data_IF_656528731815
#
_entry.id   IF_656528731815
#
_cell.length_a   1.000
_cell.length_b   1.000
_cell.length_c   1.000
_cell.angle_alpha   90.00
_cell.angle_beta   90.00
_cell.angle_gamma   90.00
#
_symmetry.space_group_name_H-M   'P 1'
#
loop_
_entity.id
_entity.type
_entity.pdbx_description
1 polymer ?
#
# COMPACT_ATOMS: atom_id res chain seq x y z
N UNK A 1 7.74 30.16 3.99
CA UNK A 1 8.87 29.56 3.41
C UNK A 1 9.37 29.32 2.47
N UNK A 2 10.33 29.89 2.92
CA UNK A 2 11.73 29.39 1.68
C UNK A 2 12.02 27.95 1.21
N UNK A 3 12.96 27.80 0.11
CA UNK A 3 13.52 26.83 -0.74
C UNK A 3 14.08 25.66 0.69
N UNK A 4 15.19 26.70 0.56
CA UNK A 4 15.99 26.17 1.81
C UNK A 4 15.44 25.53 3.58
N UNK A 5 14.53 26.55 3.47
CA UNK A 5 13.74 26.16 4.84
C UNK A 5 12.77 25.12 4.02
N UNK A 6 12.00 24.75 3.41
CA UNK A 6 10.94 23.49 3.09
C UNK A 6 12.22 22.14 3.42
N UNK A 7 13.23 22.16 2.35
CA UNK A 7 13.83 21.56 2.11
C UNK A 7 14.48 20.82 3.64
N UNK A 8 15.12 21.79 4.57
CA UNK A 8 15.51 21.47 6.10
C UNK A 8 14.00 21.00 6.91
N UNK A 9 13.12 21.05 6.73
CA UNK A 9 12.28 21.26 7.49
C UNK A 9 11.36 19.29 7.40
N UNK A 10 11.36 19.38 5.63
CA UNK A 10 11.01 18.02 5.55
C UNK A 10 12.26 17.31 5.40
N UNK A 11 13.24 17.33 5.52
CA UNK A 11 14.47 16.68 4.99
C UNK A 11 14.92 15.87 3.19
N UNK A 12 13.75 17.09 2.68
CA UNK A 12 14.06 16.52 1.06
C UNK A 12 15.09 17.39 -0.05
N UNK A 13 16.35 16.94 -0.19
CA UNK A 13 17.00 17.71 -0.55
C UNK A 13 16.57 18.52 -1.58
N UNK A 14 17.25 19.35 -2.08
CA UNK A 14 16.57 21.04 -3.19
C UNK A 14 16.51 20.36 -4.54
N UNK A 15 17.40 19.26 -5.12
CA UNK A 15 16.98 18.96 -6.13
C UNK A 15 15.98 18.21 -6.51
N UNK A 16 15.84 16.82 -5.87
CA UNK A 16 14.61 16.39 -5.47
C UNK A 16 13.57 17.13 -5.38
N UNK A 17 13.64 18.08 -4.39
CA UNK A 17 12.38 19.28 -4.36
C UNK A 17 11.96 19.33 -6.02
N UNK A 18 13.02 20.05 -6.14
CA UNK A 18 12.93 20.19 -7.76
C UNK A 18 12.64 19.13 -9.13
N UNK A 19 13.16 18.07 -8.33
CA UNK A 19 12.62 17.06 -9.46
C UNK A 19 10.94 16.88 -9.42
N UNK A 20 10.69 16.38 -7.93
CA UNK A 20 9.35 16.80 -7.94
C UNK A 20 8.07 17.48 -8.06
N UNK A 21 8.78 19.04 -8.60
CA UNK A 21 8.52 20.24 -9.40
C UNK A 21 8.33 19.59 -10.57
N UNK A 22 9.34 19.54 -11.11
CA UNK A 22 9.19 19.51 -12.68
C UNK A 22 8.76 18.17 -13.12
N UNK A 23 8.54 17.02 -12.62
CA UNK A 23 7.73 15.97 -12.40
C UNK A 23 5.97 16.40 -12.29
N UNK A 24 5.83 17.38 -11.51
CA UNK A 24 4.50 17.90 -10.96
C UNK A 24 3.42 17.24 -9.80
N UNK A 25 4.78 16.42 -9.38
CA UNK A 25 4.07 15.84 -7.82
C UNK A 25 4.19 16.95 -6.83
N UNK A 26 4.64 18.22 -6.79
CA UNK A 26 4.22 18.65 -5.89
C UNK A 26 4.39 19.96 -6.99
N UNK A 27 2.99 20.78 -6.40
CA UNK A 27 2.73 22.50 -6.58
C UNK A 27 3.46 23.22 -7.06
N UNK A 28 3.79 23.95 -7.85
CA UNK A 28 4.77 25.22 -7.78
C UNK A 28 4.29 26.40 -6.29
N UNK A 29 5.54 26.44 -5.70
CA UNK A 29 4.89 27.50 -4.71
C UNK A 29 4.67 29.20 -5.66
N UNK A 30 4.02 29.75 -4.24
CA UNK A 30 3.56 31.42 -5.11
C UNK A 30 4.77 32.05 -5.48
N UNK A 31 5.15 32.53 -6.47
CA UNK A 31 6.14 33.66 -7.27
C UNK A 31 6.21 34.73 -6.05
N UNK A 32 7.10 35.17 -5.39
CA UNK A 32 7.15 36.34 -4.82
C UNK A 32 8.14 37.18 -5.33
N UNK A 33 9.15 36.75 -6.15
CA UNK A 33 10.09 37.54 -7.10
C UNK A 33 10.37 36.52 -7.88
N UNK A 34 11.13 37.45 -9.22
CA UNK A 34 11.20 36.54 -10.50
C UNK A 34 12.36 35.16 -10.14
N UNK A 35 13.33 35.12 -9.01
CA UNK A 35 14.07 33.72 -8.55
C UNK A 35 13.38 33.67 -7.25
N UNK A 36 12.11 34.15 -6.46
CA UNK A 36 11.64 33.57 -5.31
C UNK A 36 10.29 33.12 -5.20
N UNK A 37 10.26 31.82 -4.65
CA UNK A 37 9.08 31.46 -4.46
C UNK A 37 8.84 31.01 -3.06
N UNK A 38 7.26 31.10 -2.19
CA UNK A 38 6.34 31.10 -1.27
C UNK A 38 6.57 29.63 -1.28
N UNK A 39 6.25 28.46 -0.10
CA UNK A 39 5.36 27.67 0.02
C UNK A 39 5.21 27.59 1.49
N UNK A 40 3.95 26.97 1.65
CA UNK A 40 3.12 26.57 2.51
C UNK A 40 3.19 25.42 3.27
N UNK A 41 2.30 25.32 4.51
CA UNK A 41 2.34 23.89 5.22
C UNK A 41 2.13 22.79 4.02
N UNK A 42 1.34 22.89 3.10
CA UNK A 42 0.60 22.25 2.66
C UNK A 42 1.90 21.47 1.74
N UNK A 43 2.68 22.23 1.33
CA UNK A 43 3.91 22.01 0.45
C UNK A 43 4.51 20.54 1.47
N UNK A 44 4.53 21.33 2.76
CA UNK A 44 5.20 20.07 3.67
C UNK A 44 4.27 18.47 3.54
N UNK A 45 3.07 18.72 3.72
CA UNK A 45 2.65 17.87 3.97
C UNK A 45 2.61 16.78 2.79
N UNK A 46 2.55 17.43 1.54
CA UNK A 46 2.20 16.63 0.21
C UNK A 46 3.55 16.04 -0.10
N UNK A 47 4.93 16.65 0.38
CA UNK A 47 6.24 16.19 -0.03
C UNK A 47 6.20 14.81 1.21
N UNK A 48 5.98 14.54 2.46
CA UNK A 48 5.57 14.03 3.54
C UNK A 48 5.09 12.41 2.86
N UNK A 49 3.61 12.78 2.19
CA UNK A 49 2.93 11.92 1.39
C UNK A 49 3.84 11.83 0.08
N UNK A 50 4.30 12.27 -0.68
CA UNK A 50 4.88 11.92 -1.92
C UNK A 50 6.32 10.36 -1.45
N UNK A 51 7.16 11.26 0.03
CA UNK A 51 8.14 10.02 0.03
C UNK A 51 7.35 8.91 1.15
N UNK A 52 6.25 9.16 1.89
CA UNK A 52 5.57 7.66 2.36
C UNK A 52 5.24 7.11 1.39
N UNK A 53 4.62 7.53 0.48
CA UNK A 53 4.18 6.78 -0.80
C UNK A 53 5.46 5.68 -1.62
N UNK A 54 6.06 6.03 -2.14
CA UNK A 54 7.47 6.17 -2.78
C UNK A 54 8.53 5.55 -2.14
N UNK A 55 9.00 5.78 -0.96
CA UNK A 55 10.13 5.01 0.12
C UNK A 55 9.85 3.83 0.54
N UNK A 56 8.40 4.61 1.18
CA UNK A 56 8.07 3.20 2.25
C UNK A 56 7.27 2.03 1.97
N UNK A 57 5.93 2.68 1.02
CA UNK A 57 5.11 1.99 -0.29
C UNK A 57 5.48 1.50 -1.09
N UNK A 58 6.68 1.79 -1.60
CA UNK A 58 7.68 1.22 -2.14
C UNK A 58 6.81 1.70 -4.11
N UNK A 59 5.62 2.38 -3.95
CA UNK A 59 5.45 2.73 -5.74
C UNK A 59 6.40 3.49 -6.31
N UNK A 60 6.30 3.26 -7.42
CA UNK A 60 6.69 3.79 -8.75
C UNK A 60 6.65 5.57 -9.11
N UNK A 61 7.46 6.08 -9.18
CA UNK A 61 7.56 7.78 -9.35
C UNK A 61 5.99 8.01 -10.39
N UNK A 62 5.72 7.36 -11.49
CA UNK A 62 4.63 7.71 -12.37
C UNK A 62 3.29 7.45 -10.98
N UNK A 63 3.55 6.38 -10.63
CA UNK A 63 1.91 5.98 -9.92
C UNK A 63 1.46 6.36 -8.82
N UNK A 64 2.76 7.16 -8.15
CA UNK A 64 2.33 8.06 -6.81
C UNK A 64 1.82 9.18 -7.22
N UNK A 65 2.00 10.02 -8.57
CA UNK A 65 1.40 10.99 -9.61
C UNK A 65 -0.09 10.45 -9.45
N UNK A 66 -0.40 9.55 -9.86
CA UNK A 66 -1.58 9.11 -10.15
C UNK A 66 -2.62 8.85 -8.79
N UNK A 67 -2.25 8.95 -7.81
CA UNK A 67 -2.85 8.83 -5.85
C UNK A 67 -2.87 10.15 -6.10
N UNK A 68 -1.49 10.97 -6.37
CA UNK A 68 -1.75 12.31 -5.93
C UNK A 68 -2.70 12.99 -6.34
N UNK A 69 -3.28 13.25 -7.43
CA UNK A 69 -4.01 13.53 -9.12
C UNK A 69 -5.59 13.35 -8.12
N UNK A 70 -5.45 12.24 -7.71
CA UNK A 70 -7.04 11.78 -7.47
C UNK A 70 -6.94 12.40 -5.67
N UNK A 71 -5.92 12.91 -5.34
CA UNK A 71 -6.15 13.33 -4.09
C UNK A 71 -6.18 15.01 -3.99
N UNK A 72 -6.05 15.40 -4.59
CA UNK A 72 -5.83 16.94 -5.46
C UNK A 72 -7.38 17.29 -5.84
N UNK A 73 -8.29 16.10 -6.50
CA UNK A 73 -9.61 16.69 -6.70
C UNK A 73 -10.63 15.87 -6.30
N UNK A 74 -10.60 15.07 -5.36
CA UNK A 74 -11.45 13.82 -4.51
C UNK A 74 -13.06 14.45 -4.69
N UNK A 75 -14.32 13.83 -5.50
CA UNK A 75 -15.66 14.42 -5.49
C UNK A 75 -16.17 13.51 -4.35
N UNK A 76 -15.08 11.97 -4.09
CA UNK A 76 -15.61 11.44 -2.97
C UNK A 76 -14.35 10.41 -2.57
N UNK A 77 -14.30 10.55 -0.94
CA UNK A 77 -13.24 9.85 -0.36
C UNK A 77 -13.14 8.57 -1.09
N UNK A 78 -14.02 7.57 -1.84
CA UNK A 78 -13.94 6.12 -2.78
C UNK A 78 -13.15 5.76 -3.89
N UNK A 79 -13.48 7.31 -4.36
CA UNK A 79 -12.52 7.11 -5.89
C UNK A 79 -10.86 7.60 -5.30
N UNK A 80 -10.65 7.93 -4.39
CA UNK A 80 -9.15 8.11 -3.96
C UNK A 80 -8.72 6.33 -3.99
N UNK A 81 -9.72 5.87 -2.89
CA UNK A 81 -9.06 4.29 -2.73
C UNK A 81 -9.18 3.35 -4.44
N UNK A 82 -10.39 3.88 -5.02
CA UNK A 82 -10.51 3.00 -6.20
C UNK A 82 -9.06 3.51 -7.35
N UNK A 83 -8.70 4.85 -7.60
CA UNK A 83 -7.17 5.28 -7.59
C UNK A 83 -6.03 4.28 -7.26
N UNK A 84 -6.01 4.53 -6.06
CA UNK A 84 -4.86 3.54 -5.14
C UNK A 84 -4.73 2.22 -5.48
N UNK A 85 -6.04 1.52 -5.38
CA UNK A 85 -6.24 0.33 -5.89
C UNK A 85 -5.85 -0.10 -7.94
N UNK A 86 -6.07 0.56 -8.37
CA UNK A 86 -5.52 0.62 -9.39
C UNK A 86 -4.09 0.90 -10.19
N UNK A 87 -3.54 1.70 -9.28
CA UNK A 87 -1.90 2.04 -8.85
C UNK A 87 -1.16 0.75 -8.91
N UNK A 88 -2.24 0.16 -8.24
CA UNK A 88 -1.11 -1.32 -8.03
C UNK A 88 -1.82 -2.03 -9.39
N UNK A 89 -0.45 -2.31 -9.68
CA UNK A 89 -0.85 -3.23 -11.01
C UNK A 89 -0.78 -4.77 -11.05
N UNK A 90 -2.35 -5.61 -11.74
CA UNK A 90 -2.72 -7.06 -10.82
C UNK A 90 -1.63 -7.48 -11.47
N UNK A 91 -1.03 -8.89 -10.95
CA UNK A 91 -0.06 -10.09 -11.67
C UNK A 91 -0.68 -9.74 -13.39
N UNK A 92 0.64 -10.20 -13.95
CA UNK A 92 0.18 -10.16 -15.12
C UNK A 92 0.78 -11.83 -15.28
N UNK A 93 -0.36 -12.75 -16.61
CA UNK A 93 -0.65 -14.05 -16.30
C UNK A 93 -1.69 -14.43 -17.11
N UNK A 94 -1.64 -15.58 -17.37
CA UNK A 94 -2.96 -16.38 -18.34
C UNK A 94 -4.09 -15.76 -17.68
N UNK A 95 -5.22 -15.53 -18.36
CA UNK A 95 -6.66 -14.94 -17.78
C UNK A 95 -7.30 -16.15 -18.16
N UNK A 96 -7.24 -17.25 -18.65
CA UNK A 96 -7.90 -18.19 -19.30
C UNK A 96 -7.56 -19.27 -18.90
N UNK A 97 -8.56 -20.28 -19.04
CA UNK A 97 -8.92 -21.47 -18.71
C UNK A 97 -8.71 -22.07 -17.80
N UNK A 98 -9.05 -23.63 -17.23
CA UNK A 98 -9.63 -23.95 -16.58
C UNK A 98 -9.53 -23.72 -14.89
N UNK A 99 -7.95 -23.55 -14.87
CA UNK A 99 -8.04 -22.96 -13.50
C UNK A 99 -8.38 -21.63 -13.33
N UNK A 100 -8.52 -20.70 -13.97
CA UNK A 100 -8.63 -19.46 -13.87
C UNK A 100 -9.89 -19.25 -13.72
N UNK A 101 -11.23 -20.17 -14.43
CA UNK A 101 -12.42 -19.87 -14.00
C UNK A 101 -12.84 -20.56 -12.81
N UNK A 102 -12.23 -21.90 -12.61
CA UNK A 102 -12.53 -22.23 -10.66
C UNK A 102 -11.98 -21.30 -9.76
N UNK A 103 -10.88 -20.36 -10.14
CA UNK A 103 -10.28 -19.59 -9.29
C UNK A 103 -11.47 -18.48 -9.16
N UNK A 104 -12.25 -17.55 -10.04
CA UNK A 104 -13.29 -16.74 -10.58
C UNK A 104 -14.68 -17.32 -9.81
N UNK A 105 -14.85 -18.41 -9.85
CA UNK A 105 -15.94 -18.85 -9.12
C UNK A 105 -15.84 -18.74 -7.70
N UNK A 106 -14.45 -19.38 -7.51
CA UNK A 106 -14.13 -19.24 -6.21
C UNK A 106 -14.23 -18.06 -5.06
N UNK A 107 -13.40 -16.62 -5.77
CA UNK A 107 -13.55 -15.64 -5.15
C UNK A 107 -15.11 -14.69 -5.59
N UNK A 108 -15.87 -15.10 -6.27
CA UNK A 108 -17.86 -14.67 -6.57
C UNK A 108 -18.05 -15.41 -5.46
N UNK A 109 -17.65 -16.54 -4.65
CA UNK A 109 -18.04 -17.19 -3.84
C UNK A 109 -17.99 -16.70 -2.49
N UNK A 110 -16.62 -16.40 -2.19
CA UNK A 110 -16.29 -16.31 -1.08
C UNK A 110 -16.73 -14.30 -1.04
N UNK A 111 -16.70 -13.48 -2.32
CA UNK A 111 -17.99 -12.31 -1.99
C UNK A 111 -19.02 -12.16 -1.40
N UNK A 112 -19.69 -13.08 -2.02
CA UNK A 112 -21.19 -13.43 -1.28
C UNK A 112 -21.15 -14.03 -0.35
N UNK A 113 -20.67 -15.15 0.05
CA UNK A 113 -20.57 -15.07 1.78
C UNK A 113 -20.20 -14.44 2.70
N UNK A 114 -19.49 -13.59 2.43
CA UNK A 114 -19.20 -12.32 2.97
C UNK A 114 -20.17 -10.93 2.94
N UNK A 115 -20.55 -10.97 2.11
CA UNK A 115 -21.39 -9.90 1.67
C UNK A 115 -20.49 -8.62 1.45
N UNK A 116 -19.50 -8.80 0.76
CA UNK A 116 -18.40 -7.82 0.50
C UNK A 116 -18.86 -7.12 -0.80
N UNK A 117 -18.88 -5.60 -0.50
CA UNK A 117 -19.38 -4.79 -2.15
C UNK A 117 -18.09 -4.83 -2.70
N UNK A 118 -17.98 -5.62 -3.34
CA UNK A 118 -16.82 -6.03 -4.38
C UNK A 118 -16.69 -6.60 -5.41
N UNK A 119 -16.70 -6.11 -6.85
CA UNK A 119 -16.21 -6.52 -8.03
C UNK A 119 -15.10 -7.38 -8.36
N UNK A 120 -15.78 -8.48 -9.00
CA UNK A 120 -14.96 -9.44 -9.24
C UNK A 120 -13.60 -9.19 -10.07
N UNK A 121 -14.17 -8.20 -11.02
CA UNK A 121 -13.52 -7.53 -12.08
C UNK A 121 -12.44 -6.23 -11.51
N UNK A 122 -12.88 -6.09 -10.53
CA UNK A 122 -11.94 -4.93 -9.70
C UNK A 122 -10.37 -5.81 -9.52
N UNK A 123 -9.00 -4.61 -9.48
CA UNK A 123 -8.12 -4.94 -9.65
C UNK A 123 -7.36 -5.62 -8.45
N UNK A 124 -7.98 -5.32 -6.68
CA UNK A 124 -7.99 -6.63 -5.81
C UNK A 124 -8.19 -8.38 -6.14
N UNK A 125 -9.78 -7.97 -6.73
CA UNK A 125 -10.39 -9.65 -7.33
C UNK A 125 -9.67 -10.07 -7.94
N UNK A 126 -8.89 -9.42 -8.88
CA UNK A 126 -8.00 -9.77 -10.24
C UNK A 126 -6.86 -10.67 -9.32
N UNK A 127 -5.98 -10.13 -8.57
CA UNK A 127 -5.26 -10.64 -7.86
C UNK A 127 -5.48 -11.60 -7.02
N UNK A 128 -5.88 -11.45 -6.09
CA UNK A 128 -6.45 -12.88 -6.20
C UNK A 128 -7.06 -14.44 -6.50
N UNK A 129 -7.17 -13.96 -7.89
CA UNK A 129 -8.06 -15.20 -8.64
C UNK A 129 -6.76 -15.03 -9.64
N UNK A 130 -6.00 -14.12 -9.97
CA UNK A 130 -4.38 -15.29 -10.15
C UNK A 130 -3.73 -15.59 -9.36
N UNK A 131 -3.60 -15.76 -8.32
CA UNK A 131 -3.02 -16.14 -7.09
C UNK A 131 -3.03 -17.46 -7.11
N UNK A 132 -4.66 -17.37 -6.64
CA UNK A 132 -5.43 -18.92 -6.71
C UNK A 132 -5.33 -19.89 -7.70
N UNK A 133 -5.26 -19.08 -9.02
CA UNK A 133 -5.50 -19.97 -10.58
C UNK A 133 -4.01 -20.67 -10.29
N UNK A 134 -2.62 -19.79 -9.99
CA UNK A 134 -1.50 -20.28 -9.81
C UNK A 134 -1.39 -21.40 -9.01
N UNK A 135 -2.12 -21.32 -7.62
CA UNK A 135 -2.34 -22.39 -6.73
C UNK A 135 -2.46 -23.91 -7.17
N UNK A 136 -3.35 -23.90 -8.15
CA UNK A 136 -4.57 -24.82 -8.78
C UNK A 136 -3.50 -25.24 -9.80
N UNK A 137 -2.78 -24.26 -10.01
CA UNK A 137 -2.11 -25.36 -11.68
C UNK A 137 -0.65 -25.94 -10.86
N UNK A 138 -0.49 -25.67 -10.03
CA UNK A 138 0.64 -26.46 -8.89
C UNK A 138 0.07 -27.64 -7.84
N UNK A 139 -0.88 -27.99 -8.22
CA UNK A 139 -1.61 -28.88 -7.32
C UNK A 139 -1.56 -28.27 -5.83
N UNK A 140 -1.78 -26.97 -5.69
CA UNK A 140 -1.34 -26.38 -3.94
C UNK A 140 -2.93 -25.80 -3.00
N UNK A 141 -4.00 -26.97 -3.55
CA UNK A 141 -5.51 -26.40 -3.03
C UNK A 141 -4.93 -26.35 -1.74
N UNK A 142 -4.58 -26.84 -0.79
CA UNK A 142 -4.31 -27.00 0.24
C UNK A 142 -3.97 -25.59 0.89
N UNK A 143 -3.23 -24.78 0.01
CA UNK A 143 -2.83 -23.31 0.21
C UNK A 143 -3.84 -22.70 -0.19
N UNK A 144 -4.73 -22.72 -1.00
CA UNK A 144 -6.23 -21.64 -2.13
C UNK A 144 -7.02 -22.06 -0.95
N UNK A 145 -7.52 -23.14 0.00
CA UNK A 145 -8.25 -23.28 1.07
C UNK A 145 -7.90 -22.40 2.25
N UNK A 146 -7.16 -21.55 2.37
CA UNK A 146 -6.75 -20.95 3.21
C UNK A 146 -7.52 -19.54 3.26
N UNK A 147 -7.82 -19.06 2.29
CA UNK A 147 -8.38 -17.95 1.86
C UNK A 147 -10.13 -17.86 2.31
N UNK A 148 -10.82 -18.81 3.11
CA UNK A 148 -11.70 -18.78 3.96
C UNK A 148 -11.27 -18.66 5.18
N UNK A 149 -10.49 -19.02 5.69
CA UNK A 149 -9.93 -19.15 7.00
C UNK A 149 -9.38 -17.80 7.79
N UNK A 150 -8.80 -17.03 6.16
CA UNK A 150 -8.20 -15.49 6.70
C UNK A 150 -9.42 -14.64 6.44
N UNK A 151 -10.46 -14.86 5.48
CA UNK A 151 -11.26 -13.83 5.17
C UNK A 151 -11.93 -13.51 6.59
N UNK A 152 -12.32 -14.17 7.38
CA UNK A 152 -13.27 -13.16 8.71
C UNK A 152 -11.80 -12.23 9.86
N UNK A 153 -10.67 -12.89 9.46
CA UNK A 153 -9.32 -11.83 9.99
C UNK A 153 -9.33 -10.41 9.40
N UNK A 154 -9.49 -10.63 7.85
CA UNK A 154 -8.74 -9.78 6.83
C UNK A 154 -10.23 -8.85 7.09
N UNK A 155 -11.43 -9.05 7.45
CA UNK A 155 -12.70 -8.45 7.63
C UNK A 155 -12.34 -7.21 8.75
N UNK A 156 -11.82 -7.39 9.82
CA UNK A 156 -12.04 -7.10 11.21
C UNK A 156 -10.52 -6.03 10.92
N UNK A 157 -9.38 -6.77 10.06
CA UNK A 157 -8.37 -5.56 10.18
C UNK A 157 -8.87 -4.49 9.18
N UNK A 158 -9.88 -4.79 8.13
CA UNK A 158 -10.65 -3.71 7.11
C UNK A 158 -11.72 -2.70 7.95
N UNK A 159 -12.60 -2.98 8.87
CA UNK A 159 -12.77 -2.59 10.00
C UNK A 159 -12.27 -1.55 10.37
N UNK A 160 -10.81 -2.30 11.41
CA UNK A 160 -10.36 -0.99 12.10
C UNK A 160 -9.69 -0.08 11.18
N UNK A 161 -9.52 -0.59 10.29
CA UNK A 161 -8.94 0.48 9.01
C UNK A 161 -9.67 1.60 8.99
N UNK A 162 -11.00 1.55 8.92
CA UNK A 162 -11.80 2.17 7.84
C UNK A 162 -12.14 2.95 9.05
N UNK A 163 -12.20 2.46 10.61
CA UNK A 163 -12.60 3.37 11.54
C UNK A 163 -11.73 4.30 12.14
N UNK A 164 -10.65 4.04 11.73
CA UNK A 164 -9.27 5.10 12.16
C UNK A 164 -9.48 6.21 11.11
N UNK A 165 -9.73 5.76 9.51
CA UNK A 165 -9.73 6.76 8.80
C UNK A 165 -10.70 7.68 8.71
N UNK A 166 -12.04 6.83 9.22
CA UNK A 166 -13.28 8.29 9.91
C UNK A 166 -13.52 8.78 10.85
N UNK A 167 -11.98 9.00 11.79
CA UNK A 167 -12.03 9.66 13.02
C UNK A 167 -11.55 10.97 12.15
N UNK A 168 -10.74 11.45 11.35
CA UNK A 168 -10.54 12.85 10.42
C UNK A 168 -11.23 14.20 10.62
N UNK A 169 -10.83 14.68 10.69
CA UNK A 169 -11.26 16.42 10.74
C UNK A 169 -11.85 16.89 9.04
N UNK A 170 -12.42 16.30 8.05
CA UNK A 170 -12.61 17.19 7.37
C UNK A 170 -12.28 15.69 5.56
N UNK A 171 -12.72 16.22 4.49
CA UNK A 171 -12.90 15.21 3.43
C UNK A 171 -10.94 14.98 3.17
N UNK A 172 -9.98 16.21 3.13
CA UNK A 172 -8.94 16.38 3.53
C UNK A 172 -7.93 15.26 3.98
N UNK A 173 -8.07 15.32 5.43
CA UNK A 173 -7.76 14.43 6.40
C UNK A 173 -8.55 13.13 5.84
N UNK A 174 -9.69 12.64 5.87
CA UNK A 174 -9.76 11.07 5.35
C UNK A 174 -9.41 10.76 3.82
N UNK A 175 -9.22 11.49 2.49
CA UNK A 175 -8.83 11.63 1.69
C UNK A 175 -6.91 10.86 1.86
N UNK A 176 -6.10 11.83 2.31
CA UNK A 176 -4.99 11.35 3.01
C UNK A 176 -4.99 10.44 3.78
N UNK A 177 -5.68 10.12 4.94
CA UNK A 177 -5.93 8.52 5.30
C UNK A 177 -6.10 7.45 4.69
N UNK A 178 -7.00 7.59 3.83
CA UNK A 178 -7.46 6.76 2.68
C UNK A 178 -6.49 5.63 2.14
N UNK A 179 -5.50 6.97 1.74
CA UNK A 179 -4.48 6.78 0.76
C UNK A 179 -3.47 6.32 1.11
N UNK A 180 -2.83 7.01 2.43
CA UNK A 180 -1.86 6.56 3.34
C UNK A 180 -1.64 5.35 3.64
N UNK A 181 -3.10 5.01 4.67
CA UNK A 181 -3.88 3.73 5.17
C UNK A 181 -3.46 2.62 4.20
N UNK A 182 -4.54 2.53 3.17
CA UNK A 182 -4.01 1.43 1.55
C UNK A 182 -2.56 1.40 1.30
N UNK A 183 -1.88 2.36 1.28
CA UNK A 183 -0.49 1.59 0.43
C UNK A 183 0.41 1.37 1.58
N UNK A 184 0.23 2.15 3.00
CA UNK A 184 1.11 1.67 3.78
C UNK A 184 0.85 0.64 4.75
N UNK A 185 -0.26 0.48 4.77
CA UNK A 185 -1.52 -0.59 5.43
C UNK A 185 -0.96 -1.99 4.94
N UNK A 186 -0.89 -2.21 3.62
CA UNK A 186 -0.50 -3.52 2.73
C UNK A 186 1.45 -3.63 2.94
N UNK A 187 1.97 -2.39 3.41
CA UNK A 187 3.97 -2.66 3.83
C UNK A 187 4.12 -2.94 5.36
N UNK A 188 2.55 -2.44 6.07
CA UNK A 188 2.43 -3.06 7.30
C UNK A 188 2.38 -4.56 7.59
N UNK A 189 1.23 -4.67 6.92
CA UNK A 189 0.49 -6.09 6.98
C UNK A 189 1.71 -7.55 6.60
N UNK A 190 1.96 -6.96 6.10
CA UNK A 190 3.00 -8.09 4.69
C UNK A 190 3.94 -8.07 5.88
N UNK A 191 5.02 -7.03 6.93
CA UNK A 191 5.83 -6.87 7.61
C UNK A 191 5.22 -7.95 8.94
N UNK A 192 4.26 -7.82 9.37
CA UNK A 192 3.70 -8.38 10.80
C UNK A 192 3.52 -9.77 10.35
N UNK A 193 2.79 -10.16 8.62
CA UNK A 193 2.51 -11.23 8.84
C UNK A 193 3.86 -12.47 8.64
N UNK A 194 4.53 -11.52 7.93
CA UNK A 194 6.04 -12.71 8.19
C UNK A 194 6.64 -12.50 9.72
N UNK A 195 6.54 -11.46 10.47
CA UNK A 195 7.27 -11.70 11.81
C UNK A 195 6.40 -12.87 12.23
N UNK A 196 4.93 -12.69 12.15
CA UNK A 196 4.17 -13.78 13.11
C UNK A 196 4.65 -14.86 12.15
N UNK A 197 4.64 -15.06 11.12
CA UNK A 197 5.33 -16.57 10.58
C UNK A 197 6.49 -16.91 11.06
N UNK A 198 7.89 -16.32 11.25
CA UNK A 198 8.59 -16.44 11.87
C UNK A 198 8.95 -16.77 13.41
N UNK A 199 8.11 -16.46 13.95
CA UNK A 199 7.54 -16.43 15.64
C UNK A 199 7.08 -17.62 15.20
N UNK A 200 6.07 -18.09 14.81
CA UNK A 200 5.04 -19.58 14.41
C UNK A 200 5.82 -20.93 14.03
N UNK A 201 6.92 -20.54 12.82
CA UNK A 201 8.02 -21.33 12.81
C UNK A 201 8.68 -21.64 13.42
N UNK A 202 9.28 -20.74 14.19
CA UNK A 202 10.47 -20.85 15.40
C UNK A 202 9.58 -21.37 16.45
N UNK A 203 8.57 -21.37 16.90
CA UNK A 203 7.63 -22.66 17.78
C UNK A 203 7.60 -23.55 17.60
N UNK A 204 7.16 -23.79 16.23
CA UNK A 204 6.93 -25.21 15.69
C UNK A 204 8.39 -26.19 15.57
N UNK A 205 9.51 -25.64 15.33
CA UNK A 205 10.95 -26.23 15.14
C UNK A 205 11.45 -25.78 16.50
N UNK A 206 10.99 -25.30 17.82
CA UNK A 206 12.24 -25.49 18.55
C UNK A 206 12.89 -24.28 18.66
N UNK A 207 13.27 -23.45 17.68
CA UNK A 207 13.82 -22.55 17.56
C UNK A 207 13.94 -21.50 18.57
N UNK A 208 14.55 -21.51 19.45
CA UNK A 208 14.68 -20.30 20.21
C UNK A 208 15.24 -18.71 19.22
N UNK A 209 14.53 -17.36 19.41
CA UNK A 209 15.16 -16.55 18.92
C UNK A 209 16.53 -15.93 19.06
N UNK A 210 17.19 -17.01 20.35
CA UNK A 210 18.41 -16.46 20.45
C UNK A 210 19.34 -17.56 19.35
N UNK A 211 18.90 -18.07 18.20
CA UNK A 211 19.92 -18.11 16.94
C UNK A 211 20.55 -17.32 15.79
N UNK A 212 19.07 -16.15 15.98
CA UNK A 212 19.84 -14.87 15.10
C UNK A 212 20.74 -14.10 15.76
N UNK A 213 20.71 -13.77 17.00
CA UNK A 213 21.48 -13.33 18.20
C UNK A 213 22.94 -13.70 18.32
N UNK A 214 22.82 -14.97 18.45
CA UNK A 214 24.17 -15.91 18.71
C UNK A 214 24.84 -16.17 17.15
N UNK A 215 24.21 -16.01 16.02
CA UNK A 215 25.16 -15.46 14.63
C UNK A 215 25.38 -14.59 14.30
N UNK A 216 24.51 -13.24 15.20
CA UNK A 216 25.31 -12.02 14.98
C UNK A 216 26.09 -11.51 15.82
N UNK A 217 26.04 -12.08 17.21
CA UNK A 217 27.57 -12.30 18.05
C UNK A 217 28.60 -12.53 17.58
N UNK A 218 28.91 -14.13 16.89
CA UNK A 218 29.61 -15.11 16.51
C UNK A 218 30.50 -14.84 15.28
N UNK A 219 29.81 -13.36 14.76
CA UNK A 219 30.91 -13.37 13.16
C UNK A 219 32.12 -12.01 13.38
N UNK A 220 32.08 -11.75 14.43
CA UNK A 220 33.18 -10.35 14.90
C UNK A 220 34.56 -10.84 15.49
N UNK A 221 34.28 -12.51 15.27
CA UNK A 221 36.24 -12.82 15.70
C UNK A 221 36.67 -14.19 14.83
N UNK A 222 37.37 -13.27 13.48
CA UNK A 222 38.44 -14.03 13.48
C UNK A 222 39.60 -12.85 12.48
#
# INVERSE_FOLDING_TARGET
>A
MRMAELSRRTGVPVPTIKYYLREGLLLPGERTSPNQAFYDESHIRRLRMIRALAEVGGLPIAKVRDVLDAVDSPEEPFEVLGAVQHSIEPPTGNREGVHWEAATRRVSQLLADHGWRANVHSPPAQTLIAALASLHELGRDDLADLIERYAPHVEKIAEEDVKRVARGRGIEDTVEGVVIGTVLGETMLGALRRLAHQHATANALGVSADYEDRKRSGSGRE
#
